data_IF_753955032413
#
_entry.id   IF_753955032413
#
_cell.length_a   1.000
_cell.length_b   1.000
_cell.length_c   1.000
_cell.angle_alpha   90.00
_cell.angle_beta   90.00
_cell.angle_gamma   90.00
#
_symmetry.space_group_name_H-M   'P 1'
#
loop_
_entity.id
_entity.type
_entity.pdbx_description
1 polymer ?
#
# COMPACT_ATOMS: atom_id res chain seq x y z
N UNK A 1 22.38 4.15 13.91
CA UNK A 1 21.19 3.73 13.38
C UNK A 1 20.86 2.74 13.05
N UNK A 2 18.83 2.63 13.12
CA UNK A 2 18.82 1.41 13.37
C UNK A 2 18.76 0.57 12.20
N UNK A 3 18.92 -1.10 12.01
CA UNK A 3 19.31 -1.64 10.77
C UNK A 3 17.99 -1.52 9.99
N UNK A 4 17.04 -1.38 10.36
CA UNK A 4 15.57 -0.96 9.96
C UNK A 4 15.17 0.09 9.14
N UNK A 5 16.01 1.11 9.64
CA UNK A 5 15.77 2.19 9.16
C UNK A 5 16.20 2.58 7.92
N UNK A 6 17.54 1.65 7.93
CA UNK A 6 18.52 1.40 6.44
C UNK A 6 17.77 1.03 5.52
N UNK A 7 17.16 -0.13 5.49
CA UNK A 7 16.37 -1.12 4.78
C UNK A 7 14.90 -0.34 4.30
N UNK A 8 14.15 0.20 5.00
CA UNK A 8 13.12 1.05 4.59
C UNK A 8 13.70 2.44 3.90
N UNK A 9 14.41 3.05 4.13
CA UNK A 9 15.01 4.09 3.15
C UNK A 9 15.78 3.27 1.76
N UNK A 10 16.30 2.11 1.47
CA UNK A 10 16.61 1.51 0.17
C UNK A 10 14.68 1.16 -0.12
N UNK A 11 14.01 1.00 0.85
CA UNK A 11 12.99 -0.01 0.11
C UNK A 11 12.02 0.88 0.11
N UNK A 12 11.84 2.38 0.17
CA UNK A 12 10.33 3.23 0.27
C UNK A 12 10.75 3.80 -1.52
N UNK A 13 12.14 4.10 -2.11
CA UNK A 13 11.25 4.49 -3.27
C UNK A 13 11.44 3.49 -4.54
N UNK A 14 11.91 2.14 -4.18
CA UNK A 14 10.84 1.07 -4.81
C UNK A 14 9.50 0.79 -4.87
N UNK A 15 9.06 1.00 -3.59
CA UNK A 15 7.70 1.05 -3.02
C UNK A 15 7.08 2.06 -4.02
N UNK A 16 7.61 3.03 -3.94
CA UNK A 16 6.83 4.27 -4.92
C UNK A 16 6.58 4.05 -5.82
N UNK A 17 7.88 3.77 -7.08
CA UNK A 17 7.74 3.37 -7.91
C UNK A 17 6.76 2.13 -8.65
N UNK A 18 6.47 1.02 -7.84
CA UNK A 18 5.87 0.43 -7.85
C UNK A 18 4.03 1.05 -7.66
N UNK A 19 3.62 1.60 -6.95
CA UNK A 19 2.79 2.22 -5.86
C UNK A 19 2.14 3.14 -7.67
N UNK A 20 3.10 3.91 -7.70
CA UNK A 20 2.99 5.23 -9.30
C UNK A 20 2.66 4.09 -10.48
N UNK A 21 3.19 3.03 -10.66
CA UNK A 21 2.40 2.03 -12.00
C UNK A 21 0.98 1.38 -11.31
N UNK A 22 0.20 1.04 -10.05
CA UNK A 22 -0.90 0.47 -10.18
C UNK A 22 -2.01 1.79 -10.25
N UNK A 23 -1.25 3.07 -9.25
CA UNK A 23 -2.38 4.23 -9.76
C UNK A 23 -2.34 5.36 -10.43
N UNK A 24 -1.34 5.19 -11.07
CA UNK A 24 -1.15 6.02 -12.25
C UNK A 24 -1.29 7.65 -11.85
N UNK A 25 -1.06 7.94 -10.35
CA UNK A 25 -1.19 9.23 -10.07
C UNK A 25 0.00 8.83 -8.87
N UNK A 26 0.97 9.76 -9.00
CA UNK A 26 2.08 10.25 -8.38
C UNK A 26 1.40 10.82 -6.91
N UNK A 27 0.55 11.59 -6.42
CA UNK A 27 0.31 11.86 -5.34
C UNK A 27 -1.10 10.62 -4.18
N UNK A 28 -1.57 9.92 -5.48
CA UNK A 28 -1.81 9.08 -4.51
C UNK A 28 -1.24 7.74 -4.24
N UNK A 29 0.11 7.57 -5.44
CA UNK A 29 1.03 6.54 -5.26
C UNK A 29 1.56 6.99 -3.30
N UNK A 30 1.92 8.13 -3.31
CA UNK A 30 2.34 8.36 -2.06
C UNK A 30 1.54 8.11 -0.94
N UNK A 31 0.35 8.43 -1.02
CA UNK A 31 -0.49 8.22 -0.13
C UNK A 31 -0.76 6.16 0.30
N UNK A 32 -0.06 5.70 -0.99
CA UNK A 32 -1.18 4.36 -0.81
C UNK A 32 0.77 4.23 0.03
N UNK A 33 1.89 4.53 -0.54
CA UNK A 33 3.41 4.13 0.06
C UNK A 33 2.95 4.63 1.71
N UNK A 34 2.66 5.36 2.12
CA UNK A 34 2.18 6.14 3.32
C UNK A 34 1.58 4.94 4.13
N UNK A 35 0.17 4.87 3.16
CA UNK A 35 -0.74 3.85 4.29
C UNK A 35 -0.03 2.45 4.59
N UNK A 36 1.00 2.07 3.68
CA UNK A 36 1.33 0.63 3.54
C UNK A 36 2.65 0.64 4.81
N UNK A 37 3.31 1.63 4.78
CA UNK A 37 4.23 1.68 6.26
C UNK A 37 3.79 2.06 7.23
N UNK A 38 2.81 2.66 7.63
CA UNK A 38 1.58 2.88 8.89
C UNK A 38 1.36 1.37 8.94
N UNK A 39 0.47 0.75 8.47
CA UNK A 39 0.14 -0.69 8.61
C UNK A 39 1.27 -1.53 8.80
N UNK A 40 2.40 -1.56 8.34
CA UNK A 40 3.51 -2.53 9.09
C UNK A 40 4.21 -2.03 9.94
N UNK A 41 4.69 -0.79 10.17
CA UNK A 41 4.75 -0.29 11.46
C UNK A 41 3.98 -0.89 12.66
N UNK A 42 2.33 -0.73 12.21
CA UNK A 42 1.52 -1.65 13.27
C UNK A 42 1.37 -2.95 13.79
N UNK A 43 2.04 -3.62 12.56
CA UNK A 43 2.29 -4.83 12.43
C UNK A 43 3.60 -5.68 12.72
N UNK A 44 4.62 -4.53 13.49
CA UNK A 44 6.16 -4.86 13.47
C UNK A 44 6.42 -6.48 14.42
N UNK A 45 5.42 -6.24 15.46
CA UNK A 45 5.93 -7.19 16.29
C UNK A 45 5.35 -8.35 15.88
N UNK A 46 4.51 -8.91 14.59
CA UNK A 46 3.96 -9.98 14.32
C UNK A 46 4.32 -10.61 13.06
N UNK A 47 5.56 -9.79 12.93
CA UNK A 47 6.36 -10.12 11.61
C UNK A 47 7.63 -11.27 12.07
N UNK A 48 7.35 -11.99 10.91
CA UNK A 48 8.05 -13.10 11.08
C UNK A 48 9.53 -13.10 11.13
N UNK A 49 10.53 -13.23 12.04
CA UNK A 49 11.54 -12.57 12.32
C UNK A 49 12.68 -12.92 11.19
N UNK A 50 12.65 -14.10 10.04
CA UNK A 50 13.42 -14.40 9.41
C UNK A 50 12.70 -14.07 7.73
N UNK A 51 11.39 -13.71 7.70
CA UNK A 51 10.64 -12.86 6.19
C UNK A 51 11.31 -12.25 5.96
N UNK A 52 11.45 -12.37 4.53
CA UNK A 52 11.96 -11.10 3.45
C UNK A 52 10.81 -9.78 4.05
N UNK A 53 11.86 -8.94 4.05
CA UNK A 53 11.09 -7.30 4.84
C UNK A 53 10.64 -6.67 3.57
N UNK A 54 11.42 -6.78 2.15
CA UNK A 54 10.48 -6.48 0.56
C UNK A 54 9.58 -7.41 0.11
N UNK A 55 9.64 -8.82 0.08
CA UNK A 55 8.08 -9.37 -0.18
C UNK A 55 6.73 -8.93 0.91
N UNK A 56 7.34 -8.91 1.95
CA UNK A 56 6.32 -8.52 2.96
C UNK A 56 5.72 -7.27 2.63
N UNK A 57 6.53 -5.85 2.41
CA UNK A 57 6.20 -4.29 2.10
C UNK A 57 5.12 -4.76 1.36
N UNK A 58 5.77 -5.26 0.44
CA UNK A 58 5.16 -5.03 -1.78
C UNK A 58 3.64 -6.12 -1.29
N UNK A 59 3.70 -6.91 -0.46
CA UNK A 59 2.85 -7.88 -0.30
C UNK A 59 1.49 -6.79 0.68
N UNK A 60 1.69 -5.84 1.19
CA UNK A 60 0.77 -5.10 1.79
C UNK A 60 0.34 -4.37 1.18
N UNK A 61 1.33 -3.61 0.39
CA UNK A 61 1.17 -2.60 -0.59
C UNK A 61 0.06 -3.25 -2.15
N UNK A 62 0.32 -4.17 -2.27
CA UNK A 62 -0.40 -4.37 -3.27
C UNK A 62 -2.21 -4.94 -2.72
N UNK A 63 -2.16 -5.25 -1.92
CA UNK A 63 -3.38 -5.41 -0.30
C UNK A 63 -4.07 -4.55 -0.74
N UNK A 64 -3.25 -3.24 0.22
CA UNK A 64 -4.26 -2.10 0.13
C UNK A 64 -4.57 -1.38 -0.90
N UNK A 65 -4.04 -1.52 -1.99
CA UNK A 65 -4.30 -1.18 -3.56
C UNK A 65 -5.59 -1.62 -3.70
N UNK A 66 -5.85 -3.06 -3.61
CA UNK A 66 -6.83 -3.86 -4.24
C UNK A 66 -7.93 -3.57 -3.48
N UNK A 67 -7.85 -3.73 -2.48
CA UNK A 67 -8.72 -2.75 -1.08
C UNK A 67 -9.52 -1.47 -1.77
N UNK A 68 -8.81 -0.66 -2.19
CA UNK A 68 -9.21 0.29 -2.70
C UNK A 68 -9.85 0.28 -3.91
N UNK A 69 -9.38 -0.26 -4.79
CA UNK A 69 -10.16 -0.50 -5.94
C UNK A 69 -11.30 -0.80 -5.75
N UNK A 70 -11.56 -2.39 -4.56
CA UNK A 70 -12.50 -2.73 -4.21
C UNK A 70 -14.16 -1.72 -3.76
N UNK A 71 -13.36 -1.08 -3.02
CA UNK A 71 -14.25 -0.19 -2.47
C UNK A 71 -14.66 0.65 -3.16
N UNK A 72 -13.97 1.38 -4.26
CA UNK A 72 -14.27 2.22 -5.20
C UNK A 72 -15.30 2.09 -6.37
N UNK A 73 -15.33 0.60 -6.12
CA UNK A 73 -15.88 -0.16 -7.61
C UNK A 73 -16.82 -0.11 -7.01
N UNK A 74 -17.60 -0.28 -5.09
CA UNK A 74 -18.81 -0.34 -5.25
C UNK A 74 -19.06 0.83 -4.65
N UNK A 75 -18.28 1.91 -4.38
CA UNK A 75 -18.97 3.17 -4.29
C UNK A 75 -19.79 3.92 -5.37
N UNK A 76 -19.11 3.31 -6.83
CA UNK A 76 -19.60 3.43 -8.18
C UNK A 76 -20.61 3.31 -7.89
N UNK A 77 -21.00 1.64 -8.01
CA UNK A 77 -22.03 0.67 -8.32
C UNK A 77 -23.51 1.44 -7.40
N UNK A 78 -23.00 1.92 -6.31
CA UNK A 78 -24.32 2.59 -5.26
C UNK A 78 -24.36 3.91 -5.54
N UNK A 79 -23.70 4.99 -6.43
CA UNK A 79 -23.88 5.94 -6.70
C UNK A 79 -24.86 5.55 -7.99
N UNK A 80 -24.32 4.59 -8.96
CA UNK A 80 -25.54 4.38 -10.41
C UNK A 80 -26.95 4.11 -9.36
N UNK A 81 -27.02 3.05 -8.40
CA UNK A 81 -28.61 2.32 -8.11
C UNK A 81 -29.07 4.05 -7.68
N UNK A 82 -28.31 4.99 -6.89
CA UNK A 82 -29.50 6.30 -6.37
C UNK A 82 -29.69 6.99 -7.63
N UNK A 83 -28.47 7.39 -8.58
CA UNK A 83 -28.86 8.62 -9.11
C UNK A 83 -30.06 7.85 -10.67
N UNK A 84 -29.84 6.77 -10.74
CA UNK A 84 -30.91 6.25 -11.44
C UNK A 84 -30.68 6.43 -13.14
N UNK A 85 -29.56 6.01 -13.16
CA UNK A 85 -28.85 5.54 -14.67
C UNK A 85 -28.28 4.35 -14.78
#
# INVERSE_FOLDING_TARGET
MNALDEQLRELIPRLRRFAVSLTRNPSNADDLVQACLERALSKWNDKRPDGDLRAWLFSILYRQFLDGHRRSRRYARMLEFFTGR
#
